data_IF_104284048005
#
_entry.id   IF_104284048005
#
_cell.length_a   1.000
_cell.length_b   1.000
_cell.length_c   1.000
_cell.angle_alpha   90.00
_cell.angle_beta   90.00
_cell.angle_gamma   90.00
#
_symmetry.space_group_name_H-M   'P 1'
#
loop_
_entity.id
_entity.type
_entity.pdbx_description
1 polymer ?
#
# COMPACT_ATOMS: atom_id res chain seq x y z
N UNK A 1 17.00 -3.71 -25.28
CA UNK A 1 17.42 -2.76 -24.33
C UNK A 1 15.91 -3.03 -23.33
N UNK A 2 16.62 -2.69 -21.67
CA UNK A 2 15.75 -3.17 -20.61
C UNK A 2 14.92 -2.05 -20.46
N UNK A 3 13.65 -1.77 -20.34
CA UNK A 3 12.52 -0.59 -20.12
C UNK A 3 12.65 -0.53 -18.48
N UNK A 4 13.53 0.74 -18.41
CA UNK A 4 13.69 1.57 -17.11
C UNK A 4 12.84 3.15 -17.34
N UNK A 5 13.04 2.96 -15.57
CA UNK A 5 13.17 4.50 -15.56
C UNK A 5 13.45 5.56 -16.25
N UNK A 6 15.01 5.24 -16.55
CA UNK A 6 15.93 6.12 -17.06
C UNK A 6 15.96 6.10 -18.78
N UNK A 7 15.67 4.99 -19.40
CA UNK A 7 15.67 4.83 -20.43
C UNK A 7 14.16 5.38 -20.87
N UNK A 8 13.35 5.67 -20.38
CA UNK A 8 12.28 6.22 -20.79
C UNK A 8 12.10 7.51 -21.00
N UNK A 9 12.85 8.10 -19.97
CA UNK A 9 12.74 9.38 -19.06
C UNK A 9 12.80 10.70 -20.19
N UNK A 10 14.37 10.53 -20.57
CA UNK A 10 14.98 11.52 -22.06
C UNK A 10 14.25 11.40 -22.95
N UNK A 11 13.64 12.85 -23.62
CA UNK A 11 12.70 13.10 -24.65
C UNK A 11 11.40 13.26 -24.01
N UNK A 12 11.04 12.95 -23.07
CA UNK A 12 9.52 12.54 -22.59
C UNK A 12 9.33 13.95 -21.43
N UNK A 13 7.64 14.26 -21.66
CA UNK A 13 7.16 14.89 -21.12
C UNK A 13 7.61 14.79 -19.28
N UNK A 14 8.26 13.85 -18.98
CA UNK A 14 8.53 13.85 -17.54
C UNK A 14 10.20 13.88 -17.23
N UNK A 15 11.08 14.41 -18.29
CA UNK A 15 12.36 14.56 -18.40
C UNK A 15 12.86 15.35 -16.80
N UNK A 16 12.07 16.76 -16.52
CA UNK A 16 12.36 17.71 -16.25
C UNK A 16 11.04 17.93 -14.75
N UNK A 17 9.96 16.73 -14.90
CA UNK A 17 8.97 17.19 -14.22
C UNK A 17 9.65 16.39 -12.67
N UNK A 18 10.52 15.87 -12.02
CA UNK A 18 11.02 14.95 -11.22
C UNK A 18 11.09 16.16 -10.18
N UNK A 19 11.09 16.56 -8.89
CA UNK A 19 12.13 17.10 -8.32
C UNK A 19 13.58 16.71 -7.76
N UNK A 20 14.13 17.45 -8.00
CA UNK A 20 15.70 17.49 -8.14
C UNK A 20 16.57 17.01 -6.64
N UNK A 21 15.58 16.76 -5.79
CA UNK A 21 15.64 16.59 -4.22
C UNK A 21 15.85 14.57 -4.58
N UNK A 22 15.08 14.05 -5.80
CA UNK A 22 14.68 12.60 -5.34
C UNK A 22 15.82 12.14 -5.92
N UNK A 23 16.51 10.61 -5.52
CA UNK A 23 17.12 9.92 -6.05
C UNK A 23 16.18 8.85 -6.85
N UNK A 24 16.06 9.21 -8.09
CA UNK A 24 15.01 8.53 -9.31
C UNK A 24 16.14 7.02 -9.62
N UNK A 25 17.23 6.89 -8.98
CA UNK A 25 18.27 6.02 -8.84
C UNK A 25 17.55 4.68 -8.24
N UNK A 26 17.39 5.15 -7.04
CA UNK A 26 17.17 4.35 -5.79
C UNK A 26 15.47 4.25 -5.38
N UNK A 27 14.80 4.86 -6.68
CA UNK A 27 13.02 4.79 -7.04
C UNK A 27 13.50 3.51 -7.97
N UNK A 28 13.80 3.32 -9.05
CA UNK A 28 13.95 2.45 -10.00
C UNK A 28 14.52 1.32 -9.46
N UNK A 29 15.37 1.48 -8.72
CA UNK A 29 16.24 -0.13 -8.04
C UNK A 29 14.68 -0.54 -6.88
N UNK A 30 14.39 0.23 -6.75
CA UNK A 30 12.89 -0.17 -5.39
C UNK A 30 11.97 -0.85 -6.11
N UNK A 31 11.37 -0.25 -7.48
CA UNK A 31 11.05 -1.34 -8.81
C UNK A 31 11.37 -2.07 -9.51
N UNK A 32 12.26 -2.80 -9.12
CA UNK A 32 12.95 -3.37 -9.90
C UNK A 32 13.24 -4.75 -9.44
N UNK A 33 12.44 -5.01 -8.29
CA UNK A 33 12.49 -6.12 -7.69
C UNK A 33 11.75 -7.46 -8.46
N UNK A 34 11.77 -8.58 -8.43
CA UNK A 34 10.52 -9.06 -9.17
C UNK A 34 9.63 -9.51 -8.22
N UNK A 35 8.72 -9.71 -9.02
CA UNK A 35 6.99 -10.00 -8.21
C UNK A 35 7.11 -11.03 -7.27
N UNK A 36 7.96 -12.33 -7.47
CA UNK A 36 8.26 -13.09 -6.48
C UNK A 36 8.77 -13.08 -4.87
N UNK A 37 9.96 -12.02 -5.23
CA UNK A 37 10.67 -11.40 -4.21
C UNK A 37 9.77 -10.61 -3.38
N UNK A 38 8.34 -10.05 -3.75
CA UNK A 38 7.69 -8.98 -3.05
C UNK A 38 7.49 -9.34 -1.68
N UNK A 39 7.57 -10.83 -1.57
CA UNK A 39 7.33 -10.87 0.12
C UNK A 39 8.39 -11.17 1.06
N UNK A 40 9.56 -10.93 0.14
CA UNK A 40 11.29 -11.26 0.63
C UNK A 40 11.04 -10.08 1.89
N UNK A 41 12.09 -10.45 2.98
CA UNK A 41 11.72 -9.32 3.98
C UNK A 41 12.99 -8.46 3.84
N UNK A 42 12.72 -7.13 3.87
CA UNK A 42 13.94 -6.46 3.68
C UNK A 42 14.59 -5.61 5.03
N UNK A 43 15.81 -5.55 5.30
CA UNK A 43 16.04 -4.91 6.60
C UNK A 43 15.49 -3.70 7.29
N UNK A 44 15.21 -2.97 6.61
CA UNK A 44 14.81 -2.10 6.73
C UNK A 44 13.40 -1.49 7.00
N UNK A 45 12.43 -2.84 6.78
CA UNK A 45 10.83 -2.85 7.36
C UNK A 45 10.94 -2.55 8.62
N UNK A 46 9.68 -2.01 8.99
CA UNK A 46 9.36 -2.23 10.06
C UNK A 46 9.56 -3.58 10.81
N UNK A 47 9.52 -3.82 12.31
CA UNK A 47 9.74 -5.60 12.23
C UNK A 47 8.25 -6.48 12.71
N UNK A 48 7.48 -5.77 13.22
CA UNK A 48 5.79 -5.80 12.51
C UNK A 48 5.03 -5.75 11.44
N UNK A 49 5.87 -5.21 9.86
CA UNK A 49 5.26 -5.45 8.34
C UNK A 49 5.89 -6.69 8.49
N UNK A 50 4.28 -7.34 7.68
CA UNK A 50 4.69 -8.32 6.67
C UNK A 50 3.17 -8.18 5.61
N UNK A 51 4.13 -8.45 4.82
CA UNK A 51 3.45 -8.55 3.21
C UNK A 51 2.44 -9.79 3.04
N UNK A 52 1.27 -9.61 3.10
CA UNK A 52 0.45 -11.14 2.92
C UNK A 52 -0.54 -11.33 1.65
N UNK A 53 -0.02 -12.29 0.68
CA UNK A 53 -0.24 -12.52 -0.50
C UNK A 53 -1.77 -12.79 -0.69
N UNK A 54 -2.30 -12.66 -1.75
CA UNK A 54 -3.30 -13.05 -1.56
C UNK A 54 -4.03 -13.67 -3.12
N UNK A 55 -4.85 -14.52 -2.91
CA UNK A 55 -4.81 -15.14 -4.41
C UNK A 55 -5.90 -15.07 -5.46
N UNK A 56 -6.80 -14.35 -4.97
CA UNK A 56 -7.69 -13.17 -5.80
C UNK A 56 -7.91 -11.94 -4.88
N UNK A 57 -8.71 -10.91 -5.86
CA UNK A 57 -8.89 -9.80 -5.49
C UNK A 57 -10.02 -9.87 -4.62
N UNK A 58 -10.79 -10.59 -4.40
CA UNK A 58 -11.82 -10.59 -3.12
C UNK A 58 -11.17 -11.04 -2.03
N UNK A 59 -10.47 -11.95 -2.09
CA UNK A 59 -9.48 -12.23 -0.93
C UNK A 59 -9.13 -10.86 -0.56
N UNK A 60 -8.08 -10.37 -1.26
CA UNK A 60 -7.82 -8.86 -0.97
C UNK A 60 -8.57 -7.74 -0.59
N UNK A 61 -10.16 -7.90 -1.14
CA UNK A 61 -10.80 -7.01 -0.80
C UNK A 61 -11.21 -7.26 0.40
N UNK A 62 -11.60 -8.37 1.22
CA UNK A 62 -12.03 -9.17 2.71
C UNK A 62 -10.85 -8.92 3.57
N UNK A 63 -9.50 -9.23 3.19
CA UNK A 63 -8.88 -9.40 4.44
C UNK A 63 -8.39 -7.85 4.60
N UNK A 64 -7.69 -6.68 3.58
CA UNK A 64 -7.56 -5.43 3.39
C UNK A 64 -8.68 -4.26 4.00
N UNK A 65 -10.06 -4.91 3.72
CA UNK A 65 -11.21 -4.12 4.68
C UNK A 65 -11.16 -4.52 5.91
N UNK A 66 -10.93 -5.71 6.13
CA UNK A 66 -10.65 -6.54 7.83
C UNK A 66 -9.92 -5.46 8.62
N UNK A 67 -8.55 -5.67 8.15
CA UNK A 67 -7.56 -4.66 8.47
C UNK A 67 -7.17 -3.22 8.79
N UNK A 68 -8.71 -2.37 8.14
CA UNK A 68 -8.61 -1.18 7.96
C UNK A 68 -9.28 -0.88 9.31
N UNK A 69 -10.87 -1.98 9.07
CA UNK A 69 -11.69 -2.22 10.18
C UNK A 69 -10.84 -2.16 11.61
N UNK A 70 -10.69 -3.42 11.62
CA UNK A 70 -9.54 -3.76 13.21
C UNK A 70 -8.91 -3.07 13.60
N UNK A 71 -8.23 -1.93 12.44
CA UNK A 71 -7.51 -0.89 12.98
C UNK A 71 -8.22 0.41 13.87
N UNK A 72 -9.19 1.33 12.47
CA UNK A 72 -10.21 2.23 13.17
C UNK A 72 -10.83 1.20 14.53
N UNK A 73 -11.11 0.41 14.80
CA UNK A 73 -12.03 -0.24 16.35
C UNK A 73 -10.83 -0.17 17.42
N UNK A 74 -9.81 -0.59 16.93
CA UNK A 74 -8.81 -0.35 17.96
C UNK A 74 -8.35 0.76 18.24
N UNK A 75 -8.18 1.51 17.56
CA UNK A 75 -7.53 3.00 17.60
C UNK A 75 -8.81 3.72 18.19
N UNK A 76 -9.77 3.40 18.30
CA UNK A 76 -11.03 3.81 19.16
C UNK A 76 -10.74 3.59 20.41
N UNK A 77 -10.77 2.25 20.52
CA UNK A 77 -10.54 0.89 21.65
C UNK A 77 -10.32 1.95 22.92
N UNK A 78 -8.92 2.64 22.35
CA UNK A 78 -6.99 2.84 22.80
C UNK A 78 -7.54 4.58 22.96
N UNK A 79 -8.33 4.69 22.75
CA UNK A 79 -8.79 6.13 22.93
C UNK A 79 -7.77 7.52 22.00
N UNK A 80 -7.02 7.12 20.70
CA UNK A 80 -6.57 7.74 19.93
C UNK A 80 -7.31 8.46 18.97
N UNK A 81 -6.14 9.56 18.63
CA UNK A 81 -6.47 10.07 17.01
C UNK A 81 -6.08 8.86 16.19
N UNK A 82 -6.65 8.56 15.00
CA UNK A 82 -6.11 8.15 13.79
C UNK A 82 -6.11 9.01 12.54
N UNK A 83 -4.87 8.78 12.13
CA UNK A 83 -4.78 9.16 10.65
C UNK A 83 -4.60 8.02 9.44
N UNK A 84 -5.27 8.46 8.11
CA UNK A 84 -5.22 7.27 7.43
C UNK A 84 -4.74 7.94 6.13
N UNK A 85 -4.10 7.27 5.16
CA UNK A 85 -4.20 7.33 3.92
C UNK A 85 -4.09 6.32 3.48
N UNK A 86 -5.18 6.78 2.14
CA UNK A 86 -6.24 5.63 2.02
C UNK A 86 -5.67 5.23 0.40
N UNK A 87 -5.39 4.40 -0.48
CA UNK A 87 -4.88 4.23 -1.46
C UNK A 87 -6.45 3.80 -2.43
N UNK A 88 -5.96 4.48 -3.54
CA UNK A 88 -7.21 4.87 -4.80
C UNK A 88 -8.03 3.57 -4.75
N UNK A 89 -7.33 2.10 -5.05
CA UNK A 89 -8.03 0.95 -5.45
C UNK A 89 -7.43 -0.06 -4.02
N UNK A 90 -7.86 -1.35 -4.52
CA UNK A 90 -8.49 -1.92 -4.90
C UNK A 90 -10.01 -1.47 -3.89
N UNK A 91 -11.56 -0.79 -4.87
CA UNK A 91 -12.32 -0.06 -4.27
C UNK A 91 -13.31 -1.02 -3.24
N UNK A 92 -13.26 -2.31 -3.28
CA UNK A 92 -13.67 -3.48 -2.92
C UNK A 92 -13.34 -3.81 -0.99
N UNK A 93 -12.12 -3.50 -0.74
CA UNK A 93 -11.98 -3.44 0.25
C UNK A 93 -12.47 -2.03 1.39
N UNK A 94 -12.68 -1.18 0.85
CA UNK A 94 -13.74 -0.17 1.48
C UNK A 94 -14.90 -0.83 1.88
N UNK A 95 -15.58 -1.33 0.98
CA UNK A 95 -16.79 -2.02 1.72
C UNK A 95 -16.84 -2.92 2.13
N UNK A 96 -16.29 -3.55 2.42
CA UNK A 96 -15.43 -4.83 3.40
C UNK A 96 -15.61 -3.84 4.69
N UNK A 97 -14.47 -3.12 4.75
CA UNK A 97 -14.09 -2.24 5.99
C UNK A 97 -15.53 -1.69 6.75
N UNK A 98 -16.42 -1.21 5.92
CA UNK A 98 -17.11 -0.67 6.50
C UNK A 98 -18.59 -1.59 6.52
N UNK A 99 -18.75 -2.78 6.09
CA UNK A 99 -19.26 -3.82 6.68
C UNK A 99 -18.86 -4.48 7.86
N UNK A 100 -18.03 -4.30 7.95
CA UNK A 100 -17.07 -4.88 9.63
C UNK A 100 -17.62 -4.04 10.60
N UNK A 101 -17.66 -2.88 10.23
CA UNK A 101 -17.50 -1.68 11.48
C UNK A 101 -18.76 -1.70 12.02
N UNK A 102 -19.59 -1.80 10.76
CA UNK A 102 -21.00 -1.77 10.96
C UNK A 102 -21.72 -2.48 11.88
N UNK A 103 -21.06 -4.23 12.00
CA UNK A 103 -21.61 -5.52 12.15
C UNK A 103 -20.79 -5.40 13.72
N UNK A 104 -19.59 -4.66 14.15
CA UNK A 104 -18.93 -4.41 15.22
C UNK A 104 -19.68 -2.99 16.39
N UNK A 105 -20.83 -2.87 15.79
CA UNK A 105 -21.52 -1.56 16.07
C UNK A 105 -20.35 -0.07 16.40
N UNK A 106 -19.09 0.05 15.72
CA UNK A 106 -18.25 0.70 15.72
C UNK A 106 -18.71 1.90 14.87
N UNK A 107 -19.07 2.97 16.01
CA UNK A 107 -19.60 4.33 14.76
C UNK A 107 -18.51 4.94 14.17
N UNK A 108 -18.91 5.26 12.87
CA UNK A 108 -18.20 5.75 12.04
C UNK A 108 -18.08 7.15 12.20
#
# INVERSE_FOLDING_TARGET
MAITLFSTLKGSLLEDFFPKGWDLEKIDGCCSNPPEAVTERQPWWNPEFRPVPCGTLEEFDTLMGHEIARTIRRTREEGKKLALVLPVGPMGMYKWAVYFLREWGVPC
#
